data_IF_179404933012
#
_entry.id   IF_179404933012
#
_cell.length_a   1.000
_cell.length_b   1.000
_cell.length_c   1.000
_cell.angle_alpha   90.00
_cell.angle_beta   90.00
_cell.angle_gamma   90.00
#
_symmetry.space_group_name_H-M   'P 1'
#
loop_
_entity.id
_entity.type
_entity.pdbx_description
1 polymer ?
#
# COMPACT_ATOMS: atom_id res chain seq x y z
N UNK A 1 -6.56 6.04 -11.43
CA UNK A 1 -6.81 7.20 -10.37
C UNK A 1 -8.01 7.91 -11.29
N UNK A 2 -8.63 8.45 -10.20
CA UNK A 2 -9.77 9.61 -10.84
C UNK A 2 -9.32 10.82 -11.37
N UNK A 3 -8.22 11.34 -11.51
CA UNK A 3 -7.89 12.27 -11.66
C UNK A 3 -7.08 12.41 -13.24
N UNK A 4 -6.81 10.96 -13.26
CA UNK A 4 -5.74 10.82 -14.43
C UNK A 4 -6.60 10.49 -15.65
N UNK A 5 -7.45 11.06 -16.02
CA UNK A 5 -8.78 10.09 -17.42
C UNK A 5 -8.02 8.82 -18.04
N UNK A 6 -8.26 7.99 -16.77
CA UNK A 6 -8.28 6.31 -17.07
C UNK A 6 -7.07 6.12 -17.33
N UNK A 7 -5.66 6.77 -17.22
CA UNK A 7 -4.50 5.99 -18.36
C UNK A 7 -3.48 5.31 -17.26
N UNK A 8 -3.74 5.27 -16.00
CA UNK A 8 -3.54 4.02 -14.74
C UNK A 8 -4.36 2.50 -15.13
N UNK A 9 -5.04 2.55 -16.43
CA UNK A 9 -6.07 1.59 -16.28
C UNK A 9 -5.30 0.36 -17.83
N UNK A 10 -4.74 1.44 -18.44
CA UNK A 10 -4.15 0.68 -20.31
C UNK A 10 -2.57 0.05 -19.89
N UNK A 11 -2.06 0.00 -18.76
CA UNK A 11 -0.89 -0.31 -18.67
C UNK A 11 -0.57 -1.00 -17.68
N UNK A 12 0.53 -2.06 -18.57
CA UNK A 12 1.73 -2.55 -17.09
C UNK A 12 2.72 -2.49 -16.89
N UNK A 13 2.70 -2.32 -15.69
CA UNK A 13 4.31 -1.43 -14.76
C UNK A 13 5.40 -2.23 -15.66
N UNK A 14 6.63 -1.79 -15.76
CA UNK A 14 7.60 -2.32 -16.71
C UNK A 14 8.24 -3.36 -15.21
N UNK A 15 8.36 -4.61 -15.23
CA UNK A 15 8.85 -5.95 -14.58
C UNK A 15 10.36 -5.61 -14.35
N UNK A 16 11.03 -4.97 -15.09
CA UNK A 16 11.96 -4.58 -15.52
C UNK A 16 12.89 -3.75 -14.73
N UNK A 17 12.04 -2.83 -13.41
CA UNK A 17 12.20 -2.07 -12.90
C UNK A 17 11.72 -2.29 -11.18
N UNK A 18 10.60 -3.12 -11.27
CA UNK A 18 10.15 -3.24 -10.54
C UNK A 18 9.65 -4.93 -10.22
N UNK A 19 9.91 -5.55 -9.32
CA UNK A 19 10.16 -7.30 -9.41
C UNK A 19 8.34 -7.18 -9.08
N UNK A 20 7.93 -8.13 -9.34
CA UNK A 20 6.74 -8.63 -8.79
C UNK A 20 6.71 -9.77 -8.33
N UNK A 21 8.05 -10.37 -7.93
CA UNK A 21 8.21 -11.82 -7.09
C UNK A 21 7.43 -12.32 -6.42
N UNK A 22 6.93 -11.61 -4.93
CA UNK A 22 6.06 -12.10 -4.05
C UNK A 22 4.62 -12.23 -4.90
N UNK A 23 4.11 -11.42 -6.14
CA UNK A 23 2.43 -11.92 -6.24
C UNK A 23 2.87 -13.21 -6.75
N UNK A 24 4.06 -13.08 -7.85
CA UNK A 24 3.76 -14.32 -8.99
C UNK A 24 4.47 -15.52 -7.88
N UNK A 25 5.15 -15.40 -6.99
CA UNK A 25 4.87 -16.82 -6.11
C UNK A 25 3.52 -16.92 -5.41
N UNK A 26 2.92 -16.11 -4.40
CA UNK A 26 1.32 -16.39 -4.40
C UNK A 26 0.53 -16.53 -5.26
N UNK A 27 0.35 -16.38 -6.77
CA UNK A 27 -0.59 -17.14 -7.48
C UNK A 27 -0.06 -17.98 -8.16
N UNK A 28 1.42 -18.75 -7.96
CA UNK A 28 1.97 -19.71 -8.44
C UNK A 28 1.69 -19.71 -9.97
N UNK A 29 2.55 -18.67 -10.12
CA UNK A 29 3.06 -18.42 -11.88
C UNK A 29 4.02 -19.42 -12.35
N UNK A 30 3.89 -20.19 -13.42
CA UNK A 30 5.18 -20.75 -13.66
C UNK A 30 6.33 -19.62 -14.33
N UNK A 31 7.62 -20.11 -13.55
CA UNK A 31 8.97 -18.85 -13.33
C UNK A 31 8.79 -17.72 -13.32
N UNK A 32 8.37 -17.62 -11.64
CA UNK A 32 7.92 -16.38 -11.12
C UNK A 32 9.72 -15.67 -10.93
N UNK A 33 9.22 -14.12 -11.13
CA UNK A 33 10.01 -13.52 -10.43
C UNK A 33 11.06 -13.73 -9.33
N UNK A 34 12.02 -13.13 -8.81
CA UNK A 34 12.71 -13.47 -7.82
C UNK A 34 11.83 -12.70 -5.95
N UNK A 35 11.62 -14.08 -5.47
CA UNK A 35 10.90 -13.57 -4.04
C UNK A 35 11.88 -11.89 -3.50
N UNK A 36 11.16 -11.30 -2.85
CA UNK A 36 11.39 -10.97 -1.30
C UNK A 36 11.98 -11.46 -0.32
N UNK A 37 13.34 -11.13 -0.43
CA UNK A 37 14.14 -11.34 1.05
C UNK A 37 13.85 -11.66 2.40
N UNK A 38 12.59 -10.39 2.23
CA UNK A 38 11.88 -9.63 3.62
C UNK A 38 10.63 -9.53 2.95
N UNK A 39 9.55 -8.94 4.14
CA UNK A 39 8.44 -8.32 3.42
C UNK A 39 8.63 -6.84 3.61
N UNK A 40 9.47 -6.73 4.24
CA UNK A 40 10.26 -5.11 4.87
C UNK A 40 11.58 -5.29 4.64
N UNK A 41 12.04 -4.55 3.48
CA UNK A 41 13.49 -3.91 3.10
C UNK A 41 13.68 -2.52 3.13
N UNK A 42 14.59 -2.09 3.22
CA UNK A 42 15.37 -1.25 3.89
C UNK A 42 16.85 -0.23 3.18
N UNK A 43 16.88 0.64 2.97
CA UNK A 43 18.14 0.92 2.65
C UNK A 43 18.35 2.54 3.03
N UNK A 44 19.94 3.03 3.45
CA UNK A 44 20.23 4.23 3.40
C UNK A 44 20.13 4.99 1.88
N UNK A 45 19.78 5.95 1.76
CA UNK A 45 20.18 6.71 0.15
C UNK A 45 21.30 7.52 0.13
N UNK A 46 21.42 7.67 -0.92
CA UNK A 46 22.60 9.32 -0.79
C UNK A 46 21.40 10.24 -0.55
N UNK A 47 22.06 11.47 0.35
CA UNK A 47 21.70 12.48 0.73
C UNK A 47 21.31 12.04 2.05
N UNK A 48 20.99 10.95 2.85
CA UNK A 48 20.60 10.92 3.81
C UNK A 48 19.13 10.22 4.19
N UNK A 49 18.36 9.76 2.85
CA UNK A 49 17.40 9.23 2.62
C UNK A 49 16.73 8.37 3.32
N UNK A 50 16.11 7.72 3.99
CA UNK A 50 15.57 6.19 4.27
C UNK A 50 14.80 6.02 3.31
N UNK A 51 15.00 4.71 2.48
CA UNK A 51 14.05 3.82 1.56
C UNK A 51 13.74 3.01 2.73
N UNK A 52 12.56 2.10 2.49
CA UNK A 52 11.52 1.35 3.12
C UNK A 52 10.72 1.07 1.70
N UNK A 53 10.73 -0.43 1.34
CA UNK A 53 9.91 -0.99 0.69
C UNK A 53 9.19 -2.15 1.37
N UNK A 54 7.83 -1.85 1.38
CA UNK A 54 7.05 -2.90 1.85
C UNK A 54 6.02 -3.48 0.94
N UNK A 55 6.13 -4.98 0.80
CA UNK A 55 5.86 -5.70 0.07
C UNK A 55 3.88 -6.70 0.45
N UNK A 56 3.62 -6.43 1.20
CA UNK A 56 2.49 -6.34 1.82
C UNK A 56 2.02 -6.22 3.26
N UNK A 57 1.00 -6.11 3.80
CA UNK A 57 0.34 -5.78 4.95
C UNK A 57 0.21 -6.85 5.78
N UNK A 58 1.32 -7.76 5.32
CA UNK A 58 0.87 -9.11 5.94
C UNK A 58 2.27 -10.11 6.65
N UNK A 59 2.22 -11.08 7.29
CA UNK A 59 3.29 -11.68 7.99
C UNK A 59 3.46 -12.83 7.37
N UNK A 60 4.55 -12.66 6.27
CA UNK A 60 4.64 -14.19 5.58
C UNK A 60 6.40 -14.85 5.99
N UNK A 61 6.02 -16.51 6.00
CA UNK A 61 7.43 -16.76 6.07
C UNK A 61 7.88 -17.47 4.69
N UNK A 62 8.47 -15.97 4.47
CA UNK A 62 9.26 -15.88 3.09
C UNK A 62 10.17 -17.33 2.88
N UNK A 63 11.00 -17.75 3.64
CA UNK A 63 11.80 -18.49 3.95
C UNK A 63 11.46 -20.36 4.23
N UNK A 64 10.31 -20.34 4.68
CA UNK A 64 9.49 -22.03 4.28
C UNK A 64 10.48 -22.07 5.85
N UNK A 65 10.71 -21.51 7.16
CA UNK A 65 11.27 -22.24 8.13
C UNK A 65 10.36 -22.44 9.34
N UNK A 66 9.22 -22.22 8.78
CA UNK A 66 8.11 -22.41 9.84
C UNK A 66 7.97 -21.24 11.07
N UNK A 67 8.07 -19.99 10.89
CA UNK A 67 7.99 -19.16 11.44
C UNK A 67 7.70 -17.47 10.33
N UNK A 68 6.43 -16.75 10.91
CA UNK A 68 6.54 -15.83 9.67
C UNK A 68 7.25 -14.65 10.80
N UNK A 69 8.47 -13.76 10.33
CA UNK A 69 8.88 -12.54 10.93
C UNK A 69 7.76 -11.79 10.88
N UNK A 70 7.04 -10.84 11.79
CA UNK A 70 6.54 -9.73 12.03
C UNK A 70 7.03 -8.26 11.16
N UNK A 71 5.94 -8.24 9.84
CA UNK A 71 6.23 -7.01 8.78
C UNK A 71 5.95 -5.53 9.65
N UNK A 72 5.11 -5.41 10.55
CA UNK A 72 4.71 -4.25 11.18
C UNK A 72 6.61 -4.19 12.05
N UNK A 73 6.49 -5.48 13.07
CA UNK A 73 7.97 -5.35 13.60
C UNK A 73 9.59 -4.69 12.81
N UNK A 74 9.65 -5.22 11.69
CA UNK A 74 10.34 -4.74 10.46
C UNK A 74 10.41 -3.95 10.14
N UNK A 75 9.28 -3.15 9.95
CA UNK A 75 8.69 -2.00 10.19
C UNK A 75 8.83 -0.80 10.99
N UNK A 76 9.06 -1.08 12.06
CA UNK A 76 8.98 -0.33 13.57
C UNK A 76 11.04 -0.12 13.46
N UNK A 77 11.26 -1.35 13.41
CA UNK A 77 12.80 -1.22 13.67
C UNK A 77 13.57 -0.61 12.67
N UNK A 78 13.21 -0.57 11.00
CA UNK A 78 13.72 0.13 10.23
C UNK A 78 13.74 1.97 10.33
N UNK A 79 12.31 1.98 10.65
CA UNK A 79 11.93 3.40 11.15
C UNK A 79 13.04 3.97 12.05
N UNK A 80 13.09 3.35 13.31
CA UNK A 80 13.77 3.33 14.99
C UNK A 80 14.98 3.56 14.03
N UNK A 81 15.57 2.87 12.93
CA UNK A 81 17.02 3.12 12.69
C UNK A 81 17.60 4.96 11.84
N UNK A 82 16.16 4.60 10.99
CA UNK A 82 16.34 6.02 10.47
C UNK A 82 15.96 7.59 10.93
N UNK A 83 15.18 7.01 12.55
CA UNK A 83 15.32 8.09 13.01
C UNK A 83 16.90 8.15 14.29
N UNK A 84 17.36 7.13 14.52
CA UNK A 84 18.96 7.40 14.97
C UNK A 84 19.50 7.88 14.23
N UNK A 85 19.44 7.73 12.70
CA UNK A 85 20.51 8.40 11.46
C UNK A 85 19.93 9.78 11.83
N UNK A 86 18.90 10.45 12.00
CA UNK A 86 18.09 11.47 11.22
C UNK A 86 18.23 11.76 9.93
N UNK A 87 18.30 10.78 9.23
CA UNK A 87 17.48 10.94 7.83
C UNK A 87 16.70 12.01 7.51
N UNK A 88 16.86 12.60 6.53
CA UNK A 88 15.93 13.89 6.43
C UNK A 88 14.66 13.76 5.32
N UNK A 89 14.30 12.37 5.26
CA UNK A 89 13.11 12.38 4.31
C UNK A 89 13.13 10.55 4.58
N UNK A 90 11.51 10.09 3.93
CA UNK A 90 11.29 9.10 3.89
C UNK A 90 11.21 8.87 2.70
N UNK A 91 11.46 7.83 2.05
CA UNK A 91 10.72 7.13 0.93
C UNK A 91 10.09 5.79 1.05
N UNK A 92 9.01 5.44 0.89
CA UNK A 92 7.91 4.87 1.42
C UNK A 92 7.89 3.80 -0.01
N UNK A 93 8.51 2.57 -0.61
CA UNK A 93 8.01 2.06 -2.21
C UNK A 93 6.63 0.97 -1.63
N UNK A 94 5.65 1.35 -2.47
CA UNK A 94 4.61 0.34 -1.78
C UNK A 94 3.70 -0.04 -3.43
N UNK A 95 5.25 0.05 -4.48
CA UNK A 95 4.73 -0.06 -5.49
C UNK A 95 4.78 -2.09 -5.64
N UNK A 96 3.94 -2.26 -6.53
CA UNK A 96 3.70 -3.57 -6.33
C UNK A 96 2.65 -4.52 -5.14
N UNK A 97 2.48 -3.32 -4.37
CA UNK A 97 2.09 -3.86 -2.96
C UNK A 97 0.87 -5.02 -3.14
N UNK A 98 0.95 -6.01 -2.20
CA UNK A 98 -0.38 -6.91 -2.52
C UNK A 98 -1.86 -6.76 -1.65
N UNK A 99 -1.70 -5.61 -0.77
CA UNK A 99 -2.26 -5.08 0.63
C UNK A 99 -1.77 -6.62 1.71
N UNK A 100 -3.14 -6.76 2.13
CA UNK A 100 -3.06 -7.82 3.94
C UNK A 100 -4.01 -7.19 4.75
N UNK A 101 -3.55 -6.48 5.52
CA UNK A 101 -4.11 -6.33 7.11
C UNK A 101 -4.54 -4.98 7.01
N UNK A 102 -5.61 -4.52 7.13
CA UNK A 102 -6.08 -3.17 6.88
C UNK A 102 -5.56 -2.96 8.95
N UNK A 103 -6.22 -3.25 9.71
CA UNK A 103 -5.23 -2.99 11.32
C UNK A 103 -3.93 -2.74 11.05
N UNK A 104 -2.99 -3.53 10.19
CA UNK A 104 -1.86 -3.17 9.64
C UNK A 104 -1.10 -2.14 9.14
N UNK A 105 -1.75 -1.87 8.33
CA UNK A 105 -2.07 -0.54 7.16
C UNK A 105 -2.21 0.84 8.73
N UNK A 106 -3.42 0.56 9.13
CA UNK A 106 -3.56 1.66 10.22
C UNK A 106 -2.44 1.96 11.56
N UNK A 107 -1.53 0.71 12.28
CA UNK A 107 -1.15 0.64 12.99
C UNK A 107 0.35 1.37 12.16
N UNK A 108 0.36 1.21 10.62
CA UNK A 108 2.16 2.10 10.04
C UNK A 108 1.67 3.16 9.56
N UNK A 109 0.53 3.51 9.96
CA UNK A 109 0.53 5.42 9.61
C UNK A 109 -0.11 5.79 10.81
N UNK A 110 0.37 5.17 12.14
CA UNK A 110 0.00 5.57 13.46
C UNK A 110 1.27 5.91 13.67
N UNK A 111 2.67 5.28 12.81
CA UNK A 111 3.80 5.70 13.16
C UNK A 111 4.39 7.17 12.80
N UNK A 112 3.88 8.24 11.39
CA UNK A 112 3.79 9.08 10.94
C UNK A 112 2.49 9.89 11.47
N UNK A 113 1.40 9.74 12.40
CA UNK A 113 0.43 10.85 13.15
C UNK A 113 0.46 11.28 14.57
N UNK A 114 0.04 12.28 14.72
CA UNK A 114 0.38 12.56 16.08
C UNK A 114 -1.46 12.71 16.51
N UNK A 115 -2.24 12.00 15.97
CA UNK A 115 -3.45 12.17 16.66
C UNK A 115 -4.25 11.01 16.05
N UNK A 116 -5.19 11.01 17.24
CA UNK A 116 -5.84 9.89 16.16
C UNK A 116 -6.67 10.18 15.02
N UNK A 117 -7.06 8.94 14.53
CA UNK A 117 -8.09 9.50 12.84
C UNK A 117 -8.34 8.26 12.61
N UNK A 118 -9.95 8.41 12.12
CA UNK A 118 -10.52 6.96 11.59
C UNK A 118 -9.81 6.76 10.51
N UNK A 119 -9.52 5.75 10.29
CA UNK A 119 -9.34 4.97 8.49
C UNK A 119 -10.11 4.26 7.99
N UNK A 120 -11.44 3.52 8.31
CA UNK A 120 -11.93 2.96 8.08
C UNK A 120 -13.44 2.45 8.97
N UNK A 121 -14.57 1.99 8.23
CA UNK A 121 -15.60 1.29 8.25
C UNK A 121 -15.39 -0.22 7.80
N UNK A 122 -15.24 -0.95 8.23
CA UNK A 122 -15.34 -2.25 7.69
C UNK A 122 -16.63 -2.51 7.27
N UNK A 123 -17.58 -2.61 6.17
CA UNK A 123 -18.84 -3.37 5.79
C UNK A 123 -18.91 -4.56 4.73
N UNK A 124 -19.41 -5.75 5.03
CA UNK A 124 -19.75 -6.64 4.60
C UNK A 124 -20.77 -6.98 4.43
N UNK A 125 -21.24 -8.06 2.99
CA UNK A 125 -22.84 -8.12 2.29
C UNK A 125 -23.08 -9.42 3.41
N UNK A 126 -24.32 -9.12 3.76
CA UNK A 126 -24.78 -10.17 4.51
C UNK A 126 -26.18 -10.97 3.54
N UNK A 127 -25.50 -11.84 3.15
CA UNK A 127 -26.50 -12.83 2.36
C UNK A 127 -27.61 -13.60 2.79
N UNK A 128 -28.11 -13.45 4.14
CA UNK A 128 -29.75 -14.14 4.49
C UNK A 128 -30.49 -12.50 4.63
N UNK A 129 -29.74 -11.28 4.44
CA UNK A 129 -30.44 -9.55 4.89
C UNK A 129 -30.45 -9.50 3.39
N UNK A 130 -29.54 -9.76 2.26
CA UNK A 130 -29.49 -9.05 1.10
C UNK A 130 -28.83 -8.00 1.27
N UNK A 131 -28.19 -7.09 2.62
CA UNK A 131 -27.47 -6.19 2.70
C UNK A 131 -26.36 -5.76 3.48
N UNK A 132 -25.57 -4.75 2.36
CA UNK A 132 -24.25 -4.22 3.73
C UNK A 132 -24.34 -4.47 4.80
N UNK A 133 -23.33 -4.53 6.11
CA UNK A 133 -23.52 -4.27 7.15
C UNK A 133 -22.18 -4.07 7.86
N UNK A 134 -21.87 -2.70 8.61
CA UNK A 134 -20.76 -2.63 9.37
C UNK A 134 -20.64 -3.55 10.46
N UNK A 135 -20.05 -4.27 10.22
CA UNK A 135 -19.17 -5.74 11.24
C UNK A 135 -18.04 -5.49 11.50
N UNK A 136 -17.45 -5.76 13.12
CA UNK A 136 -16.13 -6.37 13.38
C UNK A 136 -15.24 -7.39 12.43
N UNK A 137 -14.20 -6.50 11.89
CA UNK A 137 -12.92 -7.53 11.14
C UNK A 137 -12.71 -8.28 12.37
N UNK A 138 -12.19 -9.78 11.89
CA UNK A 138 -11.56 -10.93 12.75
C UNK A 138 -10.84 -10.43 13.79
N UNK A 139 -9.99 -9.19 13.52
CA UNK A 139 -8.60 -8.59 14.17
C UNK A 139 -9.48 -7.31 15.00
N UNK A 140 -10.50 -6.44 14.61
CA UNK A 140 -11.27 -5.66 15.38
C UNK A 140 -10.97 -5.32 17.14
N UNK A 141 -11.10 -4.63 17.55
CA UNK A 141 -11.62 -4.39 18.75
C UNK A 141 -12.88 -4.71 19.07
N UNK A 142 -13.40 -5.61 19.49
CA UNK A 142 -14.89 -6.43 19.34
C UNK A 142 -15.74 -5.14 20.79
N UNK A 143 -14.55 -4.63 21.11
CA UNK A 143 -14.87 -3.97 22.59
C UNK A 143 -15.54 -2.12 21.87
N UNK A 144 -15.13 -2.10 20.76
CA UNK A 144 -15.30 -0.85 19.74
C UNK A 144 -17.14 -0.99 19.40
N UNK A 145 -17.73 0.09 20.14
CA UNK A 145 -18.85 0.15 19.96
C UNK A 145 -19.43 0.74 18.28
N UNK A 146 -18.80 0.78 17.85
CA UNK A 146 -19.08 1.40 16.14
C UNK A 146 -17.92 0.74 15.21
N UNK A 147 -17.12 -0.35 15.63
CA UNK A 147 -16.81 -0.91 14.88
C UNK A 147 -15.95 -0.50 13.66
N UNK A 148 -15.86 0.92 14.04
CA UNK A 148 -14.33 1.32 13.30
C UNK A 148 -12.96 1.36 13.61
N UNK A 149 -12.30 0.99 12.54
CA UNK A 149 -10.88 1.08 12.22
C UNK A 149 -10.14 2.26 12.66
N UNK A 150 -9.26 2.78 13.94
CA UNK A 150 -8.22 3.90 13.98
C UNK A 150 -7.44 3.73 14.16
N UNK A 151 -6.82 4.99 12.98
CA UNK A 151 -4.82 5.53 13.04
C UNK A 151 -4.94 6.04 14.62
N UNK A 152 -3.84 5.15 15.18
CA UNK A 152 -3.70 5.60 16.28
C UNK A 152 -2.12 5.84 16.55
N UNK A 153 -1.43 7.40 16.90
CA UNK A 153 -0.24 7.80 17.25
C UNK A 153 0.36 6.32 17.89
N UNK A 154 1.58 5.80 17.42
CA UNK A 154 2.35 5.08 17.52
C UNK A 154 3.75 5.20 17.65
N UNK A 155 4.89 4.65 18.32
CA UNK A 155 6.26 4.82 18.49
C UNK A 155 7.00 3.69 17.44
N UNK A 156 7.98 4.11 16.38
CA UNK A 156 8.36 4.82 16.69
C UNK A 156 7.96 6.42 15.20
N UNK A 157 7.63 7.24 16.25
CA UNK A 157 7.34 8.61 15.60
C UNK A 157 8.32 9.02 14.30
N UNK A 158 7.80 9.08 13.34
CA UNK A 158 8.25 9.60 12.14
C UNK A 158 7.61 10.75 11.44
N UNK A 159 7.56 12.26 12.11
CA UNK A 159 7.15 13.55 11.79
C UNK A 159 7.85 13.99 10.16
N UNK A 160 8.61 13.77 9.48
CA UNK A 160 9.73 14.17 8.72
C UNK A 160 8.94 14.12 7.44
N UNK A 161 9.59 14.73 5.95
CA UNK A 161 8.87 14.35 4.83
C UNK A 161 8.74 12.86 4.05
N UNK A 162 7.68 12.61 3.79
CA UNK A 162 7.59 11.33 3.78
C UNK A 162 7.15 11.32 1.59
N UNK A 163 7.39 10.60 0.66
CA UNK A 163 7.41 10.52 -0.25
C UNK A 163 6.95 8.14 -0.41
N UNK A 164 5.65 8.56 -0.83
CA UNK A 164 5.03 7.09 -0.96
C UNK A 164 5.25 7.22 -2.60
N UNK A 165 6.00 5.91 -2.86
CA UNK A 165 5.84 5.52 -4.63
C UNK A 165 4.47 4.35 -4.61
N UNK A 166 4.18 5.15 -5.65
CA UNK A 166 3.04 4.24 -5.57
C UNK A 166 2.85 3.40 -7.09
N UNK A 167 2.28 2.67 -7.56
CA UNK A 167 1.52 1.98 -8.80
C UNK A 167 0.44 1.65 -9.48
N UNK A 168 0.25 1.13 -9.97
CA UNK A 168 -1.46 0.19 -10.45
C UNK A 168 -0.96 -1.45 -10.16
N UNK A 169 -0.40 -1.52 -9.26
CA UNK A 169 -0.28 -3.12 -8.80
C UNK A 169 -0.40 -3.00 -7.50
N UNK A 170 -0.50 -1.98 -7.17
CA UNK A 170 -0.23 -1.45 -4.86
C UNK A 170 -2.30 -1.43 -5.20
N UNK A 171 -2.71 -2.59 -3.94
CA UNK A 171 -4.36 -3.02 -4.16
C UNK A 171 -4.40 -3.08 -2.63
N UNK A 172 -5.52 -3.19 -2.65
CA UNK A 172 -6.31 -3.27 -0.73
C UNK A 172 -5.31 -2.65 0.10
N UNK A 173 -5.33 -3.20 1.31
CA UNK A 173 -4.71 -2.05 2.33
C UNK A 173 -3.81 -1.16 1.87
N UNK A 174 -2.89 -1.64 0.79
CA UNK A 174 -1.76 -0.83 0.38
C UNK A 174 -2.20 0.29 -0.23
N UNK A 175 -3.57 0.57 -0.53
CA UNK A 175 -4.33 1.44 -0.95
C UNK A 175 -4.41 2.79 0.10
N UNK A 176 -4.97 2.10 1.59
CA UNK A 176 -5.31 2.66 2.28
C UNK A 176 -4.05 3.08 3.47
N UNK A 177 -2.82 2.65 2.91
CA UNK A 177 -1.48 3.28 3.22
C UNK A 177 -0.83 4.13 1.96
N UNK A 178 -1.78 4.22 1.36
CA UNK A 178 -1.79 5.25 0.03
C UNK A 178 -1.83 6.35 0.31
N UNK A 179 -3.23 6.16 0.73
CA UNK A 179 -4.39 7.27 1.22
C UNK A 179 -3.66 7.94 2.20
N UNK A 180 -3.73 7.12 3.74
CA UNK A 180 -3.23 7.85 4.53
C UNK A 180 -2.00 8.86 4.23
N UNK A 181 -0.99 7.68 3.88
CA UNK A 181 0.50 9.10 3.13
C UNK A 181 -0.18 10.18 2.62
N UNK A 182 -0.42 10.35 1.70
CA UNK A 182 -1.10 11.38 1.10
C UNK A 182 -1.82 12.85 1.77
N UNK A 183 -3.00 12.11 2.66
CA UNK A 183 -3.64 13.00 3.70
C UNK A 183 -2.23 13.78 4.60
N UNK A 184 -1.23 13.29 4.92
CA UNK A 184 -0.12 13.84 6.11
C UNK A 184 0.14 15.10 5.73
N UNK A 185 0.35 15.75 6.43
CA UNK A 185 0.92 17.44 6.21
C UNK A 185 2.24 17.34 5.38
N UNK A 186 3.16 16.68 5.32
CA UNK A 186 4.44 16.55 4.83
C UNK A 186 4.36 14.96 3.91
N UNK A 187 3.02 14.70 3.36
CA UNK A 187 3.20 13.25 2.82
C UNK A 187 2.86 13.52 1.55
N UNK A 188 3.34 12.72 0.36
CA UNK A 188 3.24 13.08 -0.85
C UNK A 188 3.41 11.20 -1.74
N UNK A 189 2.11 11.22 -2.79
CA UNK A 189 2.31 10.26 -3.39
C UNK A 189 2.79 10.31 -4.82
N UNK A 190 4.03 9.48 -5.00
CA UNK A 190 4.47 9.74 -6.07
C UNK A 190 4.70 8.53 -7.36
N UNK A 191 4.49 8.76 -8.44
CA UNK A 191 4.40 7.71 -9.40
C UNK A 191 4.34 8.24 -10.99
N UNK A 192 4.05 7.23 -12.04
CA UNK A 192 3.31 7.23 -12.79
C UNK A 192 2.16 7.51 -13.47
N UNK A 193 1.36 6.65 -12.58
CA UNK A 193 0.12 6.06 -12.51
C UNK A 193 -0.05 5.68 -10.88
N UNK A 194 -1.68 6.35 -10.71
CA UNK A 194 -2.13 5.56 -9.35
C UNK A 194 -2.45 4.41 -8.85
N UNK A 195 -2.75 4.08 -7.99
CA UNK A 195 -3.10 2.77 -7.15
C UNK A 195 -4.37 2.23 -8.23
N UNK A 196 -4.10 0.63 -7.65
CA UNK A 196 -5.43 -0.12 -8.40
C UNK A 196 -6.79 0.38 -8.29
N UNK A 197 -7.23 0.91 -7.40
CA UNK A 197 -8.51 0.96 -6.81
C UNK A 197 -9.48 -0.17 -6.34
N UNK A 198 -8.70 -1.05 -6.11
CA UNK A 198 -9.30 -2.36 -5.37
C UNK A 198 -9.09 -2.27 -4.23
N UNK A 199 -9.99 -1.21 -2.95
CA UNK A 199 -10.23 -1.39 -1.58
C UNK A 199 -11.11 -2.16 -0.87
N UNK A 200 -11.34 -3.38 -1.25
CA UNK A 200 -12.50 -3.68 -0.86
C UNK A 200 -12.14 -5.32 -0.21
N UNK A 201 -13.17 -5.74 0.83
CA UNK A 201 -12.75 -7.11 1.55
C UNK A 201 -12.59 -8.20 0.82
N UNK A 202 -11.86 -9.11 0.16
CA UNK A 202 -11.61 -10.56 0.08
C UNK A 202 -11.71 -11.06 0.98
N UNK A 203 -12.50 -12.40 0.47
CA UNK A 203 -12.63 -13.40 1.18
C UNK A 203 -13.85 -14.43 0.92
N UNK A 204 -15.14 -14.08 0.09
CA UNK A 204 -16.13 -14.38 -0.68
C UNK A 204 -15.37 -15.88 -1.33
N UNK A 205 -16.48 -16.38 -1.49
CA UNK A 205 -15.90 -17.79 -2.27
C UNK A 205 -16.58 -19.05 -2.16
N UNK A 206 -16.98 -19.57 -2.75
CA UNK A 206 -17.74 -21.08 -3.66
C UNK A 206 -16.97 -21.64 -4.07
N UNK A 207 -16.89 -23.48 -3.85
CA UNK A 207 -17.08 -24.55 -4.67
C UNK A 207 -17.84 -24.80 -5.63
N UNK A 208 -17.77 -25.05 -6.47
CA UNK A 208 -18.35 -25.70 -8.16
C UNK A 208 -18.24 -26.66 -8.55
N UNK A 209 -19.02 -27.69 -9.21
CA UNK A 209 -18.32 -28.78 -9.36
C UNK A 209 -17.24 -28.52 -10.68
N UNK A 210 -16.41 -29.65 -10.69
CA UNK A 210 -15.27 -29.97 -11.41
C UNK A 210 -13.54 -29.08 -10.86
N UNK A 211 -13.73 -29.03 -9.31
CA UNK A 211 -12.95 -28.48 -8.70
C UNK A 211 -12.31 -27.16 -8.73
N UNK A 212 -13.22 -26.31 -8.92
CA UNK A 212 -13.23 -25.25 -9.26
C UNK A 212 -13.56 -24.12 -8.24
N UNK A 213 -12.96 -23.09 -7.63
CA UNK A 213 -13.24 -22.33 -6.75
C UNK A 213 -13.58 -21.21 -7.28
N UNK A 214 -14.55 -20.18 -6.94
CA UNK A 214 -14.63 -18.86 -7.14
C UNK A 214 -14.29 -17.83 -6.12
N UNK A 215 -14.06 -16.84 -6.01
CA UNK A 215 -13.47 -16.14 -5.45
C UNK A 215 -14.24 -14.93 -6.00
N UNK A 216 -14.94 -13.50 -4.95
CA UNK A 216 -15.25 -12.56 -5.26
C UNK A 216 -15.06 -11.44 -3.75
N UNK A 217 -14.79 -10.36 -4.29
CA UNK A 217 -15.26 -9.44 -3.03
C UNK A 217 -16.60 -9.40 -2.52
N UNK A 218 -16.35 -9.21 -0.78
CA UNK A 218 -17.57 -9.44 -0.05
C UNK A 218 -17.67 -7.78 0.68
N UNK A 219 -17.12 -7.37 1.02
CA UNK A 219 -16.96 -6.10 1.37
C UNK A 219 -16.57 -5.31 1.11
N UNK A 220 -16.66 -3.76 1.73
CA UNK A 220 -16.17 -2.34 1.57
C UNK A 220 -15.46 -1.77 2.50
N UNK A 221 -14.37 -0.88 2.13
CA UNK A 221 -14.08 -0.02 2.84
C UNK A 221 -14.68 1.40 2.70
N UNK A 222 -15.08 1.51 4.16
CA UNK A 222 -16.30 2.87 4.26
C UNK A 222 -15.38 4.01 5.03
N UNK A 223 -15.64 4.83 4.64
CA UNK A 223 -15.42 6.56 5.41
C UNK A 223 -16.11 7.03 5.95
N UNK A 224 -15.95 8.07 7.10
CA UNK A 224 -16.54 8.58 8.21
C UNK A 224 -18.00 9.25 7.99
N UNK A 225 -18.09 9.21 6.76
CA UNK A 225 -19.43 9.71 6.21
C UNK A 225 -19.95 8.21 5.60
N UNK A 226 -19.32 6.95 5.37
CA UNK A 226 -20.04 5.41 5.82
C UNK A 226 -20.18 5.32 3.77
N UNK A 227 -19.42 6.06 3.18
CA UNK A 227 -18.81 6.10 2.09
C UNK A 227 -17.82 5.42 1.45
N UNK A 228 -17.74 4.55 0.27
CA UNK A 228 -16.77 3.82 -0.03
C UNK A 228 -15.76 4.63 -0.52
N UNK A 229 -13.95 4.07 0.29
CA UNK A 229 -13.27 5.44 0.06
C UNK A 229 -12.45 5.03 -1.14
N UNK A 230 -12.23 4.09 -1.45
CA UNK A 230 -11.50 4.04 -2.82
C UNK A 230 -12.25 2.46 -3.43
N UNK A 231 -13.01 2.64 -4.78
CA UNK A 231 -12.93 1.80 -5.53
C UNK A 231 -13.07 2.30 -6.90
N UNK A 232 -13.13 1.47 -8.49
CA UNK A 232 -12.85 1.63 -9.34
C UNK A 232 -14.08 1.70 -10.02
N UNK A 233 -14.83 3.08 -10.26
CA UNK A 233 -15.72 3.30 -10.93
C UNK A 233 -15.61 3.08 -12.14
N UNK A 234 -16.64 2.51 -13.34
CA UNK A 234 -16.00 2.77 -14.87
C UNK A 234 -14.68 2.57 -15.09
N UNK A 235 -14.28 1.59 -14.49
CA UNK A 235 -12.40 1.26 -13.86
C UNK A 235 -11.77 2.78 -13.70
N UNK A 236 -12.31 4.19 -13.33
CA UNK A 236 -11.74 5.30 -12.93
C UNK A 236 -11.64 4.47 -11.05
N UNK A 237 -10.27 4.71 -10.85
CA UNK A 237 -10.38 4.32 -8.94
C UNK A 237 -8.96 4.47 -8.72
N UNK A 238 -8.89 4.61 -7.17
CA UNK A 238 -7.09 4.42 -6.54
C UNK A 238 -6.67 5.70 -6.15
N UNK A 239 -5.73 5.69 -5.46
CA UNK A 239 -4.96 6.84 -4.76
C UNK A 239 -4.21 7.57 -6.22
N UNK A 240 -3.99 8.69 -6.87
CA UNK A 240 -3.56 9.17 -7.52
C UNK A 240 -2.21 9.80 -7.22
N UNK A 241 -1.16 10.13 -8.08
CA UNK A 241 0.04 10.51 -7.45
C UNK A 241 -0.50 11.92 -7.57
N UNK A 242 -0.23 12.26 -6.01
CA UNK A 242 0.62 13.66 -5.68
C UNK A 242 0.89 14.62 -6.72
N UNK A 243 2.37 14.21 -7.04
CA UNK A 243 3.27 14.81 -7.64
C UNK A 243 3.61 13.60 -8.61
N UNK A 244 3.37 13.66 -10.02
CA UNK A 244 3.33 13.04 -10.95
C UNK A 244 4.70 12.74 -11.62
N UNK A 245 4.60 11.47 -11.65
CA UNK A 245 5.91 11.28 -12.80
C UNK A 245 5.75 11.57 -14.33
N UNK A 246 6.29 12.25 -14.97
CA UNK A 246 5.55 11.93 -16.42
C UNK A 246 6.09 11.50 -16.89
N UNK A 247 5.21 9.87 -17.82
CA UNK A 247 5.46 9.12 -18.81
C UNK A 247 5.91 9.70 -20.26
N UNK A 248 7.13 10.26 -20.24
CA UNK A 248 7.93 10.69 -21.44
C UNK A 248 8.33 9.35 -22.64
N UNK A 249 8.54 9.35 -23.51
CA UNK A 249 9.09 8.74 -24.49
C UNK A 249 10.66 8.13 -23.87
N UNK A 250 10.90 9.51 -23.29
CA UNK A 250 12.59 9.12 -22.85
C UNK A 250 12.53 8.10 -21.95
N UNK A 251 11.66 8.41 -20.54
CA UNK A 251 11.80 8.21 -19.53
C UNK A 251 10.85 6.74 -19.54
N UNK A 252 9.99 6.62 -20.29
CA UNK A 252 9.68 5.17 -21.05
C UNK A 252 11.03 4.22 -21.38
N UNK A 253 11.85 4.52 -22.02
CA UNK A 253 12.60 4.03 -22.84
C UNK A 253 14.11 3.52 -21.46
N UNK A 254 14.16 4.75 -20.77
CA UNK A 254 14.74 4.48 -19.41
C UNK A 254 14.52 3.53 -18.51
N UNK A 255 12.69 3.15 -17.99
CA UNK A 255 12.23 1.79 -17.54
C UNK A 255 12.71 1.13 -18.24
N UNK A 256 12.52 0.86 -19.25
CA UNK A 256 12.42 -0.39 -20.29
C UNK A 256 14.07 -0.96 -20.47
N UNK A 257 14.85 -0.17 -19.45
CA UNK A 257 16.29 -0.34 -19.92
C UNK A 257 16.56 -0.83 -18.21
N UNK A 258 15.36 -0.37 -17.42
CA UNK A 258 15.85 -1.16 -15.91
C UNK A 258 16.29 0.04 -14.89
N UNK A 259 16.17 1.09 -15.69
CA UNK A 259 16.45 2.51 -14.77
C UNK A 259 15.18 2.98 -14.02
N UNK A 260 15.24 2.95 -12.60
CA UNK A 260 14.41 3.44 -11.60
C UNK A 260 13.58 5.15 -11.86
N UNK A 261 13.23 5.37 -12.96
CA UNK A 261 12.98 6.94 -13.03
C UNK A 261 12.20 7.78 -12.11
N UNK A 262 11.23 6.70 -11.13
CA UNK A 262 10.33 7.19 -10.48
C UNK A 262 11.00 7.19 -8.71
N UNK A 263 11.89 6.36 -8.71
CA UNK A 263 12.45 6.60 -7.14
C UNK A 263 13.57 7.65 -7.53
N UNK A 264 14.65 7.83 -8.97
CA UNK A 264 14.79 9.55 -8.83
C UNK A 264 14.06 10.46 -8.55
N UNK A 265 12.89 10.48 -9.16
CA UNK A 265 11.65 11.37 -9.08
C UNK A 265 11.82 11.98 -7.29
N UNK A 266 10.93 10.51 -6.35
CA UNK A 266 10.94 10.87 -4.94
C UNK A 266 12.14 11.28 -4.53
N UNK A 267 13.14 11.35 -4.58
CA UNK A 267 14.34 11.39 -4.24
C UNK A 267 14.71 12.85 -4.61
N UNK A 268 14.36 13.35 -5.77
CA UNK A 268 13.80 15.01 -5.96
C UNK A 268 12.91 15.24 -5.17
N UNK A 269 11.97 15.18 -5.03
CA UNK A 269 10.67 15.55 -3.93
C UNK A 269 11.24 15.50 -2.86
N UNK A 270 11.79 14.59 -1.77
CA UNK A 270 12.39 14.55 -0.69
C UNK A 270 13.16 15.72 -0.33
N UNK A 271 14.13 16.03 -1.60
CA UNK A 271 15.17 17.09 -1.20
C UNK A 271 14.73 18.07 -1.50
N UNK A 272 13.64 18.80 -2.18
CA UNK A 272 13.05 20.03 -2.28
C UNK A 272 12.41 20.16 -1.17
N UNK A 273 11.61 19.07 -0.14
CA UNK A 273 11.16 19.44 1.10
C UNK A 273 12.06 20.21 1.94
N UNK A 274 13.54 19.96 1.99
CA UNK A 274 14.56 19.90 3.11
C UNK A 274 15.27 20.98 3.04
N UNK A 275 14.36 22.11 2.07
CA UNK A 275 15.26 23.23 1.99
C UNK A 275 14.15 24.44 2.09
N UNK A 276 12.96 24.12 2.87
CA UNK A 276 12.58 25.13 3.70
C UNK A 276 12.38 24.72 4.81
#
# INVERSE_FOLDING_TARGET
AYDDKGKSLVKTYPSTVVSDGLRDWILEVENPGKKPESMVERRLLEGNIGYIKIWGEIDVDLKETGTAPSTLGLFKSALAEFNKLKVRGLILDIRNNVGGLDSMSAEILGLFSREKALYEYASFYNSATGTFQILPDDLSDLNNPDYALYIEPDEPFFGGPVAALINSKCVSSGEGLAMGIKDLPRGETVGFYGTNGSFGMAGGGAKIPGNIVVHWPYGQSLDKDKEVQIDSRDGIGGVSPSIRTPMTLENALRAARGEDVELEHAIKVINSCAAE
#
